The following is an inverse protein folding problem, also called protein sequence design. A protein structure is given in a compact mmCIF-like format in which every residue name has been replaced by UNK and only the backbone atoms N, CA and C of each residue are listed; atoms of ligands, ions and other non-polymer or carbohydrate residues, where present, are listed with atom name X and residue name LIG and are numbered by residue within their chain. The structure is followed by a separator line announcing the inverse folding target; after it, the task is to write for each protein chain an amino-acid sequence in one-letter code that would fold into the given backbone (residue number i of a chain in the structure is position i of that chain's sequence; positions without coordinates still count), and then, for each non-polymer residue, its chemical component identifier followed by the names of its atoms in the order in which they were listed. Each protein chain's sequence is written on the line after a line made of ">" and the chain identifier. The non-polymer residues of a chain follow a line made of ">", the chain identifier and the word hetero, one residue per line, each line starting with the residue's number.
data_IF_917775125319
#
_entry.id   IF_917775125319
#
_cell.length_a   1.000
_cell.length_b   1.000
_cell.length_c   1.000
_cell.angle_alpha   90.00
_cell.angle_beta   90.00
_cell.angle_gamma   90.00
#
_symmetry.space_group_name_H-M   'P 1'
#
loop_
_entity.id
_entity.type
_entity.pdbx_description
1 polymer ?
#
# COMPACT_ATOMS: atom_id res chain seq x y z
N UNK A 1 44.91 24.31 -1.84
CA UNK A 1 46.39 25.11 -2.11
C UNK A 1 47.37 24.47 -2.76
N UNK A 2 47.22 24.55 -4.02
CA UNK A 2 48.12 24.09 -4.51
C UNK A 2 49.35 24.40 -4.70
N UNK A 3 50.21 23.57 -4.08
CA UNK A 3 51.87 23.59 -3.70
C UNK A 3 52.24 23.76 -5.14
N UNK A 4 52.58 24.77 -6.02
CA UNK A 4 53.53 24.95 -6.87
C UNK A 4 54.89 24.99 -6.62
N UNK A 5 55.52 23.87 -7.03
CA UNK A 5 56.62 23.46 -6.83
C UNK A 5 57.51 24.24 -7.63
N UNK A 6 58.92 25.32 -7.38
CA UNK A 6 58.78 25.41 -8.61
C UNK A 6 60.12 24.85 -9.19
N UNK A 7 59.99 25.23 -10.78
CA UNK A 7 60.75 23.69 -11.79
C UNK A 7 62.06 23.57 -11.38
N UNK A 8 62.91 24.38 -10.56
CA UNK A 8 64.31 24.51 -10.57
C UNK A 8 64.84 23.42 -9.63
N UNK A 9 63.92 23.23 -8.58
CA UNK A 9 63.97 21.78 -7.59
C UNK A 9 63.99 20.67 -8.31
N UNK A 10 63.64 20.48 -8.95
CA UNK A 10 63.36 18.76 -9.98
C UNK A 10 64.54 19.03 -10.40
N UNK A 11 65.45 19.97 -11.22
CA UNK A 11 66.52 19.75 -12.39
C UNK A 11 67.29 19.82 -11.20
N UNK A 12 67.41 20.29 -10.10
CA UNK A 12 68.79 19.99 -9.18
C UNK A 12 68.37 18.72 -8.29
N UNK A 13 67.67 18.49 -8.20
CA UNK A 13 67.38 17.06 -7.52
C UNK A 13 67.56 15.75 -8.22
N UNK A 14 67.44 16.07 -9.45
CA UNK A 14 67.38 14.86 -10.58
C UNK A 14 69.03 14.90 -11.27
N UNK A 15 69.98 16.05 -10.96
CA UNK A 15 71.24 16.69 -11.06
C UNK A 15 72.08 15.48 -10.13
N UNK A 16 71.67 15.67 -9.02
CA UNK A 16 72.23 15.16 -7.74
C UNK A 16 71.97 13.86 -8.02
N UNK A 17 70.57 12.73 -8.22
CA UNK A 17 70.45 11.80 -8.32
C UNK A 17 71.56 11.33 -9.63
N UNK A 18 71.45 11.96 -10.58
CA UNK A 18 72.45 11.61 -11.57
C UNK A 18 74.16 11.59 -10.90
N UNK A 19 74.36 12.55 -10.64
CA UNK A 19 75.58 12.52 -10.09
C UNK A 19 75.93 11.42 -9.55
N UNK A 20 75.40 10.84 -8.17
CA UNK A 20 75.31 9.77 -7.34
C UNK A 20 75.29 8.29 -8.13
N UNK A 21 74.73 7.92 -8.98
CA UNK A 21 74.30 7.06 -10.29
C UNK A 21 76.06 7.07 -10.62
N UNK A 22 76.23 7.94 -11.39
CA UNK A 22 77.54 8.12 -11.81
C UNK A 22 79.01 7.74 -10.53
N UNK A 23 78.59 8.33 -9.56
CA UNK A 23 79.87 8.18 -8.25
C UNK A 23 79.64 6.60 -7.93
N UNK A 24 78.33 6.32 -8.13
CA UNK A 24 78.23 4.76 -7.63
C UNK A 24 79.07 3.75 -8.52
N UNK A 25 78.70 4.33 -9.74
CA UNK A 25 79.30 3.16 -11.24
C UNK A 25 80.72 3.51 -11.05
N UNK A 26 81.45 4.59 -10.80
CA UNK A 26 82.97 5.09 -10.65
C UNK A 26 83.43 3.85 -9.99
N UNK A 27 82.86 4.23 -8.92
CA UNK A 27 83.23 3.12 -7.57
C UNK A 27 83.54 2.17 -8.13
N UNK A 28 82.06 1.66 -8.38
CA UNK A 28 82.65 -0.22 -8.67
C UNK A 28 83.29 -0.31 -9.66
N UNK A 29 83.68 0.38 -10.90
CA UNK A 29 84.58 -0.14 -11.35
C UNK A 29 86.11 -0.05 -11.09
N UNK A 30 86.65 1.17 -10.01
CA UNK A 30 87.33 1.37 -9.52
C UNK A 30 87.62 0.11 -8.36
N UNK A 31 86.68 -0.38 -7.55
CA UNK A 31 87.09 -1.89 -7.13
C UNK A 31 86.31 -3.26 -7.68
N UNK A 32 86.64 -2.72 -8.92
CA UNK A 32 86.70 -3.93 -10.16
C UNK A 32 88.25 -4.17 -10.19
N UNK A 33 89.08 -3.02 -10.25
CA UNK A 33 90.35 -2.90 -10.86
C UNK A 33 91.31 -3.48 -9.24
N UNK A 34 91.24 -3.03 -8.40
CA UNK A 34 91.92 -3.28 -7.32
C UNK A 34 91.22 -4.27 -6.18
N UNK A 35 90.09 -4.67 -6.23
CA UNK A 35 89.94 -5.48 -5.19
C UNK A 35 88.85 -6.97 -5.96
N UNK A 36 88.86 -7.22 -6.74
CA UNK A 36 88.17 -8.25 -7.51
C UNK A 36 87.42 -9.33 -6.48
N UNK A 37 87.73 -10.03 -5.63
CA UNK A 37 87.05 -10.39 -4.01
C UNK A 37 86.08 -9.66 -3.77
N UNK A 38 86.08 -8.77 -3.33
CA UNK A 38 85.63 -7.59 -2.78
C UNK A 38 84.26 -7.33 -3.41
N UNK A 39 84.63 -6.93 -4.58
CA UNK A 39 83.25 -6.30 -5.51
C UNK A 39 82.13 -7.06 -5.69
N UNK A 40 82.64 -8.90 -5.75
CA UNK A 40 81.59 -10.06 -5.31
C UNK A 40 80.73 -10.22 -4.55
N UNK A 41 81.48 -9.86 -3.14
CA UNK A 41 81.14 -9.64 -1.92
C UNK A 41 80.45 -8.85 -1.67
N UNK A 42 80.13 -7.20 -2.61
CA UNK A 42 79.72 -6.30 -2.41
C UNK A 42 78.22 -6.57 -3.13
N UNK A 43 78.75 -6.75 -4.40
CA UNK A 43 77.29 -6.90 -5.46
C UNK A 43 76.63 -8.14 -5.13
N UNK A 44 77.27 -9.05 -3.99
CA UNK A 44 76.13 -10.17 -3.24
C UNK A 44 75.34 -9.36 -1.83
N UNK A 45 76.20 -8.82 -1.47
CA UNK A 45 75.18 -8.01 -0.29
C UNK A 45 74.22 -6.58 -0.67
N UNK A 46 74.47 -5.91 -2.12
CA UNK A 46 73.70 -4.89 -2.35
C UNK A 46 72.32 -6.05 -2.86
N UNK A 47 72.73 -7.49 -3.56
CA UNK A 47 71.66 -8.05 -4.49
C UNK A 47 70.61 -8.74 -3.40
N UNK A 48 71.31 -9.11 -2.02
CA UNK A 48 70.46 -9.87 -0.76
C UNK A 48 69.61 -8.53 -0.25
N UNK A 49 70.24 -7.36 -0.30
CA UNK A 49 69.61 -6.51 0.36
C UNK A 49 68.37 -5.51 -0.65
N UNK A 50 68.71 -5.89 -1.90
CA UNK A 50 67.79 -5.15 -3.24
C UNK A 50 66.49 -6.30 -3.08
N UNK A 51 67.27 -7.58 -2.78
CA UNK A 51 65.66 -8.50 -2.57
C UNK A 51 64.95 -8.76 -1.47
N UNK A 52 65.44 -8.42 -0.06
CA UNK A 52 64.95 -8.38 0.95
C UNK A 52 64.09 -6.91 1.08
N UNK A 53 64.78 -5.85 0.52
CA UNK A 53 63.77 -4.87 0.41
C UNK A 53 62.26 -4.91 -0.62
N UNK A 54 62.70 -5.81 -1.48
CA UNK A 54 61.69 -5.85 -2.82
C UNK A 54 60.81 -6.61 -1.97
N UNK A 55 60.76 -7.95 -1.04
CA UNK A 55 60.17 -8.53 -0.36
C UNK A 55 59.49 -7.64 0.46
N UNK A 56 59.95 -7.06 0.87
CA UNK A 56 59.46 -6.46 1.95
C UNK A 56 58.53 -5.01 1.46
N UNK A 57 58.68 -4.24 0.36
CA UNK A 57 57.68 -3.47 -0.32
C UNK A 57 56.65 -4.61 -0.42
N UNK A 58 56.68 -5.46 -1.40
CA UNK A 58 55.74 -6.64 -1.60
C UNK A 58 54.99 -6.85 -0.53
N UNK A 59 55.59 -7.13 0.52
CA UNK A 59 54.74 -7.45 1.89
C UNK A 59 53.83 -6.44 2.04
N UNK A 60 54.18 -5.11 2.55
CA UNK A 60 53.57 -4.11 2.78
C UNK A 60 52.26 -3.65 1.48
N UNK A 61 52.93 -3.55 0.23
CA UNK A 61 51.61 -3.88 -0.79
C UNK A 61 50.65 -4.80 -0.35
N UNK A 62 50.80 -6.02 -0.29
CA UNK A 62 49.94 -7.30 -0.25
C UNK A 62 49.22 -7.09 0.90
N UNK A 63 49.63 -6.11 2.32
CA UNK A 63 48.67 -5.79 3.24
C UNK A 63 47.92 -4.60 3.09
N UNK A 64 48.34 -3.80 2.68
CA UNK A 64 47.24 -2.68 2.20
C UNK A 64 45.36 -2.91 1.93
N UNK A 65 45.49 -3.97 1.03
CA UNK A 65 44.04 -4.49 1.39
C UNK A 65 43.23 -4.81 2.33
N UNK A 66 43.67 -5.51 3.16
CA UNK A 66 43.85 -6.24 4.40
C UNK A 66 43.55 -5.20 5.60
N UNK A 67 44.43 -4.17 5.37
CA UNK A 67 44.50 -3.34 6.78
C UNK A 67 43.36 -2.21 6.60
N UNK A 68 43.41 -1.49 5.19
CA UNK A 68 42.06 -0.51 5.32
C UNK A 68 41.08 -1.16 4.54
N UNK A 69 40.35 -1.11 5.56
CA UNK A 69 38.91 -1.32 4.89
C UNK A 69 37.68 -0.29 4.79
N UNK A 70 37.14 -0.04 3.66
CA UNK A 70 36.65 1.00 3.35
C UNK A 70 34.90 0.36 3.65
N UNK A 71 34.29 1.38 4.86
CA UNK A 71 32.85 1.99 5.27
C UNK A 71 32.05 2.81 4.42
N UNK A 72 31.31 2.52 3.65
CA UNK A 72 30.61 3.19 2.74
C UNK A 72 29.81 4.07 3.46
N UNK A 73 29.13 4.87 2.88
CA UNK A 73 27.86 5.92 4.00
C UNK A 73 27.23 5.40 3.69
N UNK A 74 26.34 5.82 5.24
CA UNK A 74 24.88 4.94 5.47
C UNK A 74 25.52 3.60 6.05
N UNK A 75 26.80 3.55 6.53
CA UNK A 75 27.40 2.20 6.84
C UNK A 75 27.99 2.43 8.55
N UNK A 76 28.03 1.63 9.19
CA UNK A 76 28.85 1.18 10.86
C UNK A 76 29.56 0.18 10.68
N UNK A 77 30.95 0.42 11.24
CA UNK A 77 31.95 -0.83 11.15
C UNK A 77 32.13 -1.10 12.82
N UNK A 78 31.73 -2.54 13.11
CA UNK A 78 31.94 -2.79 14.83
C UNK A 78 33.27 -3.87 14.44
N UNK A 79 34.11 -3.44 15.15
CA UNK A 79 35.51 -4.05 15.31
C UNK A 79 35.76 -5.23 16.48
N UNK A 80 35.96 -6.41 15.95
CA UNK A 80 36.20 -7.56 16.80
C UNK A 80 38.03 -7.93 17.01
N UNK A 81 37.90 -7.60 18.03
CA UNK A 81 39.93 -7.66 18.21
C UNK A 81 40.07 -9.44 18.75
N UNK A 82 40.98 -9.77 17.61
CA UNK A 82 41.29 -11.47 18.15
C UNK A 82 41.44 -11.65 18.96
N UNK A 83 43.14 -10.55 19.20
CA UNK A 83 43.88 -10.42 20.61
C UNK A 83 43.89 -9.65 21.80
N UNK A 84 42.75 -8.93 22.06
CA UNK A 84 42.52 -7.82 22.65
C UNK A 84 41.04 -7.50 23.34
N UNK A 85 40.69 -8.91 23.55
CA UNK A 85 39.67 -8.81 25.05
C UNK A 85 37.97 -9.04 23.99
N UNK A 86 37.99 -9.01 22.33
CA UNK A 86 36.98 -9.33 22.07
C UNK A 86 35.84 -8.29 21.18
N UNK A 87 35.20 -7.88 20.83
CA UNK A 87 34.15 -6.78 20.57
C UNK A 87 34.65 -6.16 21.44
N UNK A 88 35.25 -4.37 20.37
CA UNK A 88 34.88 -3.03 21.05
C UNK A 88 33.48 -2.58 20.93
N UNK A 89 33.34 -2.21 22.13
CA UNK A 89 31.82 -1.77 22.53
C UNK A 89 32.17 0.01 23.20
N UNK A 90 33.08 0.98 23.18
CA UNK A 90 32.97 2.13 23.46
C UNK A 90 32.01 3.18 22.00
N UNK A 91 32.61 2.63 20.82
CA UNK A 91 32.22 4.17 19.60
C UNK A 91 32.22 2.58 18.35
N UNK A 92 31.30 2.84 18.18
CA UNK A 92 31.06 1.87 16.10
C UNK A 92 32.28 2.92 15.58
N UNK A 93 32.76 2.50 14.70
CA UNK A 93 33.25 3.25 13.70
C UNK A 93 33.03 3.58 12.40
N UNK A 94 32.84 4.87 12.52
CA UNK A 94 31.67 5.81 11.15
C UNK A 94 32.35 5.41 9.70
N UNK A 95 31.67 5.92 8.78
CA UNK A 95 31.94 6.01 7.65
C UNK A 95 33.52 6.52 7.33
N UNK A 96 34.02 5.87 6.62
CA UNK A 96 35.50 6.16 5.60
C UNK A 96 36.16 5.19 5.88
N UNK A 97 37.66 5.11 5.67
CA UNK A 97 38.77 4.26 5.17
C UNK A 97 39.17 4.01 7.11
N UNK A 98 38.68 3.28 7.45
CA UNK A 98 39.01 2.27 8.72
C UNK A 98 40.80 1.68 8.55
N UNK A 99 41.94 1.88 10.00
CA UNK A 99 42.61 0.95 9.68
C UNK A 99 42.17 0.06 10.77
N UNK A 100 42.38 -1.24 10.03
CA UNK A 100 42.13 -2.15 11.00
C UNK A 100 43.38 -3.08 10.93
N UNK A 101 43.74 -4.02 12.18
CA UNK A 101 44.94 -5.10 11.85
C UNK A 101 44.76 -5.62 11.51
N UNK A 102 45.91 -6.88 10.60
CA UNK A 102 45.41 -7.65 9.76
C UNK A 102 44.51 -8.96 10.06
N UNK A 103 44.64 -8.97 11.88
CA UNK A 103 44.05 -9.83 12.95
C UNK A 103 42.79 -10.01 13.40
N UNK A 104 42.40 -8.81 12.95
CA UNK A 104 41.11 -8.09 13.39
C UNK A 104 40.15 -8.24 12.94
N UNK A 105 38.92 -8.03 12.81
CA UNK A 105 37.88 -8.11 11.73
C UNK A 105 36.89 -7.31 12.10
N UNK A 106 36.48 -6.83 10.93
CA UNK A 106 35.61 -5.53 10.89
C UNK A 106 34.00 -5.91 10.75
N UNK A 107 33.32 -5.92 11.22
CA UNK A 107 32.19 -6.00 10.79
C UNK A 107 30.64 -4.76 10.11
N UNK A 108 30.68 -4.82 9.18
CA UNK A 108 29.58 -4.18 8.27
C UNK A 108 27.91 -3.62 8.70
N UNK A 109 27.29 -2.73 9.38
CA UNK A 109 26.39 -2.99 9.79
C UNK A 109 25.44 -1.90 8.49
N UNK A 110 24.33 -1.74 8.13
CA UNK A 110 23.85 -0.91 7.30
C UNK A 110 23.05 0.19 8.80
N UNK A 111 23.41 1.48 8.81
CA UNK A 111 22.56 2.05 9.38
C UNK A 111 21.61 3.10 8.84
N UNK A 112 20.91 2.37 7.58
CA UNK A 112 20.26 3.36 6.62
C UNK A 112 18.51 2.58 7.17
N UNK A 113 17.79 2.82 6.84
CA UNK A 113 15.95 2.55 7.29
C UNK A 113 15.76 1.15 6.20
N UNK A 114 15.78 0.01 6.69
CA UNK A 114 15.62 -1.18 6.27
C UNK A 114 13.79 -1.16 6.45
N UNK A 115 13.50 -2.50 5.55
CA UNK A 115 12.39 -3.07 5.42
C UNK A 115 12.51 -4.47 5.63
N UNK A 116 12.00 -5.32 6.53
CA UNK A 116 11.88 -6.95 6.40
C UNK A 116 10.15 -7.23 5.76
N UNK A 117 10.32 -8.23 5.03
CA UNK A 117 8.73 -8.81 5.15
C UNK A 117 8.51 -10.26 5.73
N UNK A 118 7.96 -10.41 5.97
CA UNK A 118 7.58 -12.14 7.09
C UNK A 118 5.84 -12.23 6.60
N UNK A 119 6.01 -13.55 6.16
CA UNK A 119 4.47 -13.88 6.32
C UNK A 119 4.44 -14.29 7.73
N UNK A 120 3.20 -14.08 8.94
CA UNK A 120 3.22 -14.73 9.91
C UNK A 120 1.67 -15.62 10.36
N UNK A 121 1.85 -16.89 10.34
CA UNK A 121 0.30 -17.67 10.58
C UNK A 121 0.23 -16.92 12.18
N UNK A 122 -1.43 -16.93 11.83
CA UNK A 122 -2.16 -16.36 13.34
C UNK A 122 -3.86 -17.26 13.43
N UNK A 123 -3.72 -17.38 14.82
CA UNK A 123 -5.44 -17.18 14.81
C UNK A 123 -5.90 -16.87 15.33
N UNK A 124 -7.16 -16.21 14.51
CA UNK A 124 -8.16 -15.19 15.10
C UNK A 124 -9.21 -15.63 16.38
N UNK A 125 -9.37 -14.64 16.95
CA UNK A 125 -10.76 -15.01 18.00
C UNK A 125 -12.09 -16.34 17.98
N UNK A 126 -12.08 -16.42 16.76
CA UNK A 126 -12.86 -17.92 16.16
C UNK A 126 -12.21 -18.60 15.96
N UNK A 127 -10.61 -18.79 15.88
CA UNK A 127 -10.18 -20.09 15.73
C UNK A 127 -9.65 -20.11 14.17
N UNK A 128 -10.12 -19.15 13.09
CA UNK A 128 -10.03 -19.24 12.13
C UNK A 128 -8.32 -19.15 11.92
N UNK A 129 -7.63 -19.67 11.34
CA UNK A 129 -6.04 -19.31 10.37
C UNK A 129 -6.05 -19.02 9.52
N UNK A 130 -5.09 -17.92 9.86
CA UNK A 130 -4.89 -16.57 8.51
C UNK A 130 -3.50 -16.73 8.50
N UNK A 131 -2.93 -16.21 7.38
CA UNK A 131 -1.97 -15.78 6.71
C UNK A 131 -1.62 -14.28 7.06
N UNK A 132 -0.71 -13.89 7.64
CA UNK A 132 -0.85 -12.33 7.71
C UNK A 132 0.82 -11.84 7.03
N UNK A 133 0.98 -10.67 5.79
CA UNK A 133 1.81 -10.45 5.25
C UNK A 133 2.40 -8.99 6.08
N UNK A 134 3.20 -9.28 6.91
CA UNK A 134 3.77 -8.00 7.86
C UNK A 134 5.22 -7.69 7.04
N UNK A 135 4.85 -6.16 6.87
CA UNK A 135 6.67 -5.62 6.85
C UNK A 135 6.73 -4.40 8.09
N UNK A 136 8.08 -4.71 8.12
CA UNK A 136 8.74 -3.89 9.21
C UNK A 136 9.73 -3.18 8.90
N UNK A 137 9.71 -2.16 9.16
CA UNK A 137 10.63 -1.00 9.09
C UNK A 137 11.22 -0.72 10.47
N UNK A 138 12.33 -0.65 10.12
CA UNK A 138 13.54 -0.59 11.42
C UNK A 138 15.18 -0.01 11.05
N UNK A 139 15.64 0.12 11.87
CA UNK A 139 16.82 0.96 11.69
C UNK A 139 17.94 0.53 13.10
N UNK A 140 18.81 0.68 12.85
CA UNK A 140 19.73 -0.10 14.32
C UNK A 140 20.16 1.62 14.45
N UNK A 141 20.29 1.18 16.11
CA UNK A 141 21.02 2.38 16.75
C UNK A 141 21.97 2.78 16.42
N UNK A 142 22.99 3.63 15.98
CA UNK A 142 24.09 3.52 15.74
C UNK A 142 25.12 3.49 16.51
N UNK A 143 24.95 4.27 18.14
CA UNK A 143 25.58 4.28 19.09
C UNK A 143 25.65 2.30 19.75
N UNK A 144 24.94 2.06 19.41
CA UNK A 144 24.61 0.78 20.41
C UNK A 144 24.81 -0.35 18.88
N UNK A 145 25.17 -0.49 18.28
CA UNK A 145 25.68 -1.56 17.12
C UNK A 145 26.41 -2.61 17.66
N UNK A 146 27.70 -2.14 18.23
CA UNK A 146 28.96 -2.73 18.61
C UNK A 146 27.85 -3.74 20.02
N UNK A 147 27.49 -3.18 20.52
CA UNK A 147 26.20 -4.31 21.79
C UNK A 147 25.44 -5.48 20.87
N UNK A 148 24.62 -5.05 19.91
CA UNK A 148 23.86 -5.36 19.14
C UNK A 148 24.71 -6.31 18.17
N UNK A 149 25.74 -6.33 17.77
CA UNK A 149 26.66 -7.43 17.52
C UNK A 149 27.19 -8.82 18.62
N UNK A 150 27.82 -8.34 19.91
CA UNK A 150 27.89 -9.26 20.84
C UNK A 150 26.65 -9.50 21.38
N UNK A 151 25.48 -9.41 21.28
CA UNK A 151 24.50 -10.32 21.85
C UNK A 151 23.50 -10.93 21.28
N UNK A 152 23.77 -10.22 20.00
CA UNK A 152 22.65 -10.99 19.21
C UNK A 152 23.34 -11.55 17.89
N UNK A 153 24.29 -10.69 17.16
CA UNK A 153 24.94 -10.84 16.17
C UNK A 153 24.57 -10.16 14.39
N UNK A 154 24.91 -10.20 14.07
CA UNK A 154 24.94 -9.97 12.39
C UNK A 154 23.48 -10.20 12.01
N UNK A 155 22.84 -11.34 12.45
CA UNK A 155 21.14 -11.63 11.93
C UNK A 155 20.32 -11.25 12.98
N UNK A 156 20.53 -9.90 13.58
CA UNK A 156 19.94 -9.45 14.35
C UNK A 156 18.13 -9.60 13.96
N UNK A 157 17.92 -9.41 12.69
CA UNK A 157 16.74 -9.32 12.06
C UNK A 157 16.15 -10.64 12.19
N UNK A 158 16.20 -11.56 11.79
CA UNK A 158 15.69 -13.15 11.69
C UNK A 158 15.63 -13.68 13.47
N UNK A 159 17.08 -13.57 14.51
CA UNK A 159 16.99 -13.85 15.16
C UNK A 159 16.43 -13.28 16.61
N UNK A 160 15.70 -11.54 16.07
CA UNK A 160 15.13 -11.15 17.25
C UNK A 160 14.03 -10.04 17.02
N UNK A 161 14.30 -9.27 16.31
CA UNK A 161 12.82 -8.83 15.33
C UNK A 161 11.64 -9.04 15.08
N UNK A 162 12.46 -10.18 14.25
CA UNK A 162 10.81 -11.16 12.87
C UNK A 162 10.13 -11.97 14.59
N UNK A 163 10.85 -12.64 14.99
CA UNK A 163 10.02 -13.81 16.01
C UNK A 163 9.58 -13.10 17.09
N UNK A 164 9.96 -11.46 17.51
CA UNK A 164 8.98 -10.03 18.51
C UNK A 164 8.02 -9.94 17.69
N UNK A 165 7.75 -9.52 16.77
CA UNK A 165 6.81 -9.03 15.61
C UNK A 165 6.16 -10.22 15.79
N UNK A 166 6.58 -11.09 15.06
CA UNK A 166 5.82 -12.25 14.80
C UNK A 166 4.56 -12.85 16.26
N UNK A 167 5.74 -12.80 17.12
CA UNK A 167 5.26 -12.91 18.12
C UNK A 167 3.51 -12.03 19.06
N UNK A 168 4.37 -10.23 18.97
CA UNK A 168 3.46 -9.32 18.95
C UNK A 168 1.85 -9.55 17.92
N UNK A 169 1.93 -9.99 16.80
CA UNK A 169 0.82 -10.30 15.98
C UNK A 169 0.24 -11.22 16.20
N UNK A 170 0.91 -12.42 16.60
CA UNK A 170 -0.03 -13.73 16.91
C UNK A 170 -1.36 -13.43 18.14
N UNK A 171 -0.31 -12.51 19.35
CA UNK A 171 -1.44 -11.75 20.41
C UNK A 171 -2.16 -10.76 19.88
N UNK A 172 -1.80 -9.90 19.04
CA UNK A 172 -3.13 -8.99 18.42
C UNK A 172 -4.20 -9.76 18.08
N UNK A 173 -3.57 -10.38 16.38
CA UNK A 173 -4.80 -10.99 15.92
C UNK A 173 -5.77 -12.33 16.44
N UNK A 174 -5.68 -12.43 17.77
CA UNK A 174 -6.12 -13.75 18.58
C UNK A 174 -7.17 -12.71 19.35
N UNK A 175 -7.29 -11.45 19.61
CA UNK A 175 -8.14 -10.36 19.82
C UNK A 175 -9.44 -10.16 18.88
N UNK A 176 -8.87 -10.13 17.41
CA UNK A 176 -9.48 -9.80 16.77
C UNK A 176 -10.33 -10.55 15.61
N UNK A 177 -11.42 -10.35 15.02
CA UNK A 177 -11.82 -11.33 13.35
C UNK A 177 -11.30 -11.00 12.84
N UNK A 178 -11.26 -12.02 11.65
CA UNK A 178 -10.64 -12.00 10.50
C UNK A 178 -11.57 -10.66 9.44
N UNK A 179 -12.89 -10.46 9.55
CA UNK A 179 -13.33 -9.76 9.27
C UNK A 179 -12.98 -7.75 9.43
N UNK A 180 -12.18 -8.34 11.18
CA UNK A 180 -12.27 -6.52 11.55
C UNK A 180 -10.52 -6.36 10.68
N UNK A 181 -9.46 -7.52 10.93
CA UNK A 181 -8.19 -7.59 10.63
C UNK A 181 -8.03 -7.26 9.08
N UNK A 182 -9.07 -7.32 8.00
CA UNK A 182 -9.10 -7.23 6.38
C UNK A 182 -9.66 -6.24 6.50
N UNK A 183 -10.87 -5.39 7.18
CA UNK A 183 -11.79 -4.38 7.15
C UNK A 183 -11.38 -3.15 7.84
N UNK A 184 -12.21 -2.74 8.57
CA UNK A 184 -12.68 -1.65 9.22
C UNK A 184 -11.79 -1.50 10.10
N UNK A 185 -11.77 -2.17 11.18
CA UNK A 185 -10.42 -1.99 12.18
C UNK A 185 -8.73 -2.33 11.62
N UNK A 186 -8.40 -2.22 10.59
CA UNK A 186 -7.33 -2.36 10.06
C UNK A 186 -6.26 -1.69 10.67
N UNK A 187 -6.62 -0.68 10.72
CA UNK A 187 -5.55 1.10 11.30
C UNK A 187 -5.15 0.99 12.69
N UNK A 188 -6.25 0.64 13.48
CA UNK A 188 -6.65 0.34 14.70
C UNK A 188 -5.39 -1.32 15.17
N UNK A 189 -5.72 -2.08 14.57
CA UNK A 189 -5.00 -3.27 14.75
C UNK A 189 -3.67 -2.47 14.38
N UNK A 190 -3.39 -2.22 13.38
CA UNK A 190 -1.88 -1.92 13.32
C UNK A 190 -0.98 -0.62 14.32
N UNK A 191 -1.89 -0.10 14.77
CA UNK A 191 -1.80 0.96 15.94
C UNK A 191 -1.09 0.53 17.40
N UNK A 192 -1.99 -0.23 17.16
CA UNK A 192 -1.80 -1.52 18.62
C UNK A 192 -0.71 -2.67 18.25
N UNK A 193 -0.49 -2.65 17.39
CA UNK A 193 0.32 -3.56 16.79
C UNK A 193 1.78 -2.83 17.27
N UNK A 194 1.98 -1.97 16.89
CA UNK A 194 3.09 -0.97 16.51
C UNK A 194 3.65 -0.88 18.24
N UNK A 195 2.76 -0.11 19.07
CA UNK A 195 2.63 0.19 20.70
C UNK A 195 3.01 -1.41 21.40
N UNK A 196 2.88 -2.51 20.98
CA UNK A 196 2.85 -4.03 21.71
C UNK A 196 4.23 -4.23 21.13
N UNK A 197 4.55 -4.62 20.03
CA UNK A 197 6.17 -4.39 19.81
C UNK A 197 6.74 -3.96 19.99
N UNK A 198 6.75 -2.55 20.01
CA UNK A 198 7.93 -1.04 20.42
C UNK A 198 8.08 -1.83 22.07
N UNK A 199 6.75 -2.20 22.88
CA UNK A 199 6.67 -2.58 24.61
C UNK A 199 7.55 -3.73 24.48
N UNK A 200 7.26 -4.85 23.97
CA UNK A 200 7.92 -6.71 24.04
C UNK A 200 9.20 -6.55 23.58
N UNK A 201 9.80 -5.51 22.34
CA UNK A 201 10.92 -5.44 22.17
C UNK A 201 12.05 -4.49 23.27
N UNK A 202 11.19 -3.09 23.98
CA UNK A 202 12.33 -3.02 25.33
C UNK A 202 11.92 -3.73 26.32
N UNK A 203 11.46 -4.52 26.57
CA UNK A 203 11.44 -5.86 27.78
C UNK A 203 12.51 -6.74 27.31
N UNK A 204 12.25 -7.19 26.32
CA UNK A 204 13.32 -7.96 25.87
C UNK A 204 15.46 -7.32 25.63
N UNK A 205 15.11 -6.18 25.74
CA UNK A 205 16.15 -5.24 25.33
C UNK A 205 16.65 -5.24 26.79
N UNK A 206 15.58 -4.58 27.73
CA UNK A 206 15.90 -4.94 29.30
C UNK A 206 16.56 -5.74 30.23
N UNK A 207 15.90 -7.06 29.46
CA UNK A 207 16.31 -8.86 29.87
C UNK A 207 17.49 -8.47 29.36
N UNK A 208 18.10 -8.44 28.45
CA UNK A 208 19.68 -9.11 27.29
C UNK A 208 20.30 -8.22 27.91
N UNK A 209 20.16 -6.72 28.31
CA UNK A 209 21.04 -5.36 28.89
C UNK A 209 21.09 -5.84 30.44
N UNK A 210 20.56 -6.52 31.49
CA UNK A 210 20.56 -6.87 32.53
C UNK A 210 21.24 -7.77 32.76
N UNK A 211 21.34 -8.97 31.63
CA UNK A 211 22.03 -10.35 31.81
C UNK A 211 23.45 -9.94 31.42
N UNK A 212 23.56 -8.91 30.58
CA UNK A 212 25.19 -8.76 30.17
C UNK A 212 26.38 -7.97 30.33
N UNK A 213 25.67 -6.47 31.03
CA UNK A 213 26.09 -5.31 31.75
C UNK A 213 25.44 -5.01 33.15
N UNK A 214 26.05 -5.04 33.89
CA UNK A 214 25.35 -3.80 35.33
C UNK A 214 25.15 -2.35 34.89
N UNK A 215 25.45 -1.66 34.36
CA UNK A 215 25.79 -0.38 33.97
C UNK A 215 25.13 0.16 32.83
N UNK A 216 23.78 -0.66 32.14
CA UNK A 216 23.38 -0.06 31.17
C UNK A 216 21.86 -0.01 31.28
N UNK A 217 20.76 1.41 31.89
CA UNK A 217 19.84 1.12 32.07
C UNK A 217 19.16 1.49 30.47
N UNK A 218 18.27 0.55 29.87
CA UNK A 218 17.41 0.89 29.01
C UNK A 218 17.12 1.48 27.24
N UNK A 219 18.48 1.30 27.08
CA UNK A 219 18.60 1.83 25.80
C UNK A 219 18.27 0.44 24.51
N UNK A 220 17.42 1.41 24.04
CA UNK A 220 17.09 0.30 22.63
C UNK A 220 18.53 0.03 21.74
N UNK A 221 18.02 -0.79 21.38
CA UNK A 221 19.48 -1.78 20.34
C UNK A 221 18.90 -1.18 18.82
N UNK A 222 17.60 -1.53 18.54
CA UNK A 222 16.90 -1.57 17.16
C UNK A 222 15.74 -0.57 17.18
N UNK A 223 15.63 0.52 16.42
CA UNK A 223 14.59 1.55 16.34
C UNK A 223 13.20 0.60 15.51
N UNK A 224 12.20 0.34 15.73
CA UNK A 224 11.66 0.43 15.09
C UNK A 224 10.61 1.36 14.39
N UNK A 225 10.19 1.57 12.89
CA UNK A 225 9.58 3.26 13.08
C UNK A 225 8.18 2.58 12.77
N UNK A 226 8.00 1.37 11.69
CA UNK A 226 6.58 1.26 11.97
C UNK A 226 6.37 -0.31 11.54
N UNK A 227 5.04 -0.97 11.88
CA UNK A 227 4.83 -1.95 11.07
C UNK A 227 3.21 -2.39 10.46
N UNK A 228 3.62 -2.56 9.15
CA UNK A 228 3.07 -2.37 8.42
C UNK A 228 1.74 -3.90 7.99
N UNK A 229 0.67 -4.14 8.19
CA UNK A 229 -0.13 -5.47 7.95
C UNK A 229 -0.28 -4.89 5.87
N UNK A 230 0.15 -6.08 5.00
CA UNK A 230 0.37 -5.51 3.79
C UNK A 230 -1.10 -6.56 3.31
N UNK A 231 -1.10 -7.48 3.62
CA UNK A 231 -2.54 -8.61 3.53
C UNK A 231 -2.74 -9.42 3.98
N UNK A 232 -3.65 -9.48 4.16
CA UNK A 232 -4.54 -10.72 4.74
C UNK A 232 -4.64 -12.06 3.99
N UNK A 233 -4.54 -12.85 3.86
CA UNK A 233 -4.61 -14.74 3.11
C UNK A 233 -5.28 -15.42 4.22
N UNK A 234 -6.87 -15.24 3.86
CA UNK A 234 -7.86 -16.14 4.51
C UNK A 234 -8.20 -17.42 3.92
N UNK A 235 -8.45 -18.45 3.87
CA UNK A 235 -8.97 -19.81 2.90
C UNK A 235 -10.00 -19.31 2.65
N UNK A 236 -10.35 -19.74 0.77
CA UNK A 236 -11.39 -19.32 -0.34
C UNK A 236 -12.65 -19.70 0.43
N UNK A 237 -12.90 -20.59 1.25
CA UNK A 237 -14.55 -20.82 1.51
C UNK A 237 -14.73 -19.74 2.52
N UNK A 238 -14.33 -19.22 3.75
CA UNK A 238 -14.55 -18.37 4.47
C UNK A 238 -14.42 -16.88 3.48
N UNK A 239 -13.64 -16.76 2.94
CA UNK A 239 -13.70 -15.36 1.94
C UNK A 239 -15.17 -15.12 1.39
N UNK A 240 -15.40 -16.45 0.44
CA UNK A 240 -16.49 -16.29 -0.13
C UNK A 240 -18.28 -16.22 1.29
N UNK A 241 -17.88 -17.23 2.49
CA UNK A 241 -18.53 -16.85 3.30
C UNK A 241 -19.03 -15.29 3.80
N UNK A 242 -17.49 -14.83 4.00
CA UNK A 242 -17.52 -13.32 4.36
C UNK A 242 -18.13 -12.26 3.40
N UNK A 243 -18.14 -12.14 1.83
CA UNK A 243 -18.59 -11.85 0.80
C UNK A 243 -20.15 -11.97 0.89
N UNK A 244 -20.63 -13.08 1.03
CA UNK A 244 -22.25 -13.77 1.10
C UNK A 244 -22.39 -13.15 2.14
N UNK A 245 -22.31 -12.93 3.40
CA UNK A 245 -22.47 -12.07 4.24
C UNK A 245 -22.71 -10.64 4.15
N UNK A 246 -21.55 -10.29 3.85
CA UNK A 246 -21.75 -8.67 3.32
C UNK A 246 -22.79 -8.07 2.35
N UNK A 247 -23.32 -9.11 1.31
CA UNK A 247 -24.38 -8.88 0.51
C UNK A 247 -25.69 -9.22 1.01
N UNK A 248 -25.52 -10.55 1.78
CA UNK A 248 -27.11 -10.07 2.72
C UNK A 248 -27.03 -8.92 3.54
N UNK A 249 -26.35 -8.63 4.18
CA UNK A 249 -26.24 -7.45 5.20
C UNK A 249 -26.85 -6.15 3.77
N UNK A 250 -26.63 -5.78 3.00
CA UNK A 250 -26.01 -4.69 1.84
C UNK A 250 -28.35 -4.85 1.32
N UNK A 251 -28.31 -6.55 1.16
CA UNK A 251 -29.74 -6.01 0.97
C UNK A 251 -30.72 -6.30 1.98
N UNK A 252 -30.18 -6.54 2.91
CA UNK A 252 -31.69 -6.54 4.42
C UNK A 252 -31.60 -4.69 4.71
N UNK A 253 -30.59 -4.02 4.42
CA UNK A 253 -30.70 -3.21 4.75
C UNK A 253 -31.13 -1.83 3.12
N UNK A 254 -30.92 -2.99 2.25
CA UNK A 254 -31.69 -1.91 0.84
C UNK A 254 -33.45 -2.16 0.80
N UNK A 255 -33.97 -3.84 1.47
CA UNK A 255 -35.26 -4.15 2.03
C UNK A 255 -35.94 -2.97 3.34
N UNK A 256 -34.74 -2.55 3.87
CA UNK A 256 -35.52 -1.65 5.04
C UNK A 256 -35.50 -0.06 4.38
N UNK A 257 -34.62 0.30 3.58
CA UNK A 257 -34.86 1.66 2.85
C UNK A 257 -35.90 1.14 2.16
N UNK A 258 -36.58 0.19 1.47
CA UNK A 258 -37.85 0.02 0.76
C UNK A 258 -39.27 0.02 1.60
N UNK A 259 -38.93 -0.52 2.46
CA UNK A 259 -39.91 -0.62 3.49
C UNK A 259 -40.44 0.85 4.02
N UNK A 260 -39.28 1.67 4.36
CA UNK A 260 -39.36 2.69 4.69
C UNK A 260 -39.92 3.95 3.46
N UNK A 261 -39.37 3.67 2.61
CA UNK A 261 -40.38 4.87 1.46
C UNK A 261 -41.33 4.37 1.54
N UNK A 262 -42.00 3.44 1.11
CA UNK A 262 -43.06 2.85 0.96
C UNK A 262 -44.17 3.52 2.53
N UNK A 263 -43.75 3.45 3.60
CA UNK A 263 -44.61 3.49 4.38
C UNK A 263 -44.70 5.06 4.35
N UNK A 264 -43.64 6.24 4.18
CA UNK A 264 -43.49 7.39 3.91
C UNK A 264 -44.56 8.10 2.81
N UNK A 265 -44.82 7.13 1.48
CA UNK A 265 -45.67 7.27 0.52
C UNK A 265 -46.86 7.05 1.18
N UNK A 266 -47.03 5.92 1.54
CA UNK A 266 -48.70 5.73 2.74
C UNK A 266 -49.05 6.72 3.30
N UNK A 267 -48.32 7.33 3.99
CA UNK A 267 -48.88 8.73 5.45
C UNK A 267 -48.86 9.42 4.26
N UNK A 268 -48.23 10.26 2.98
CA UNK A 268 -47.73 11.12 2.16
C UNK A 268 -49.64 11.16 1.32
N UNK A 269 -49.97 9.72 1.32
CA UNK A 269 -51.24 9.29 0.63
C UNK A 269 -52.43 9.79 1.57
N UNK A 270 -52.20 9.17 2.59
CA UNK A 270 -53.52 9.53 3.99
C UNK A 270 -53.41 10.89 3.94
N UNK A 271 -52.66 11.83 4.19
CA UNK A 271 -52.28 13.34 4.43
C UNK A 271 -53.07 13.64 3.18
N UNK A 272 -52.79 13.47 2.05
CA UNK A 272 -53.10 14.26 1.17
C UNK A 272 -54.86 13.32 0.63
N UNK A 273 -55.25 11.99 0.94
CA UNK A 273 -56.77 12.23 1.15
C UNK A 273 -57.52 13.00 2.21
N UNK A 274 -56.70 13.41 3.56
CA UNK A 274 -57.43 13.95 4.77
C UNK A 274 -57.83 15.18 4.37
N UNK A 275 -56.53 16.09 3.29
CA UNK A 275 -56.21 16.85 2.76
C UNK A 275 -57.61 17.74 1.87
N UNK A 276 -57.74 16.48 1.22
CA UNK A 276 -59.14 16.21 0.15
C UNK A 276 -60.42 16.54 0.72
N UNK A 277 -60.47 15.26 1.89
CA UNK A 277 -61.62 15.50 2.66
C UNK A 277 -62.22 16.57 3.54
N UNK A 278 -61.31 16.69 3.83
CA UNK A 278 -61.26 18.10 4.43
C UNK A 278 -61.89 19.36 3.94
N UNK A 279 -60.82 20.03 2.06
CA UNK A 279 -61.06 20.34 1.57
C UNK A 279 -62.43 20.55 1.07
N UNK A 280 -63.41 18.90 0.58
CA UNK A 280 -64.44 19.19 0.23
C UNK A 280 -65.74 19.16 1.46
N UNK A 281 -65.22 19.14 2.26
CA UNK A 281 -66.12 19.22 3.89
C UNK A 281 -66.54 21.04 3.77
N UNK A 282 -65.40 21.75 4.11
CA UNK A 282 -65.03 22.84 4.47
C UNK A 282 -65.78 23.57 2.94
N UNK A 283 -65.52 23.28 1.73
CA UNK A 283 -66.26 23.73 0.19
C UNK A 283 -67.78 23.55 0.09
N UNK A 284 -67.92 22.05 0.37
CA UNK A 284 -69.30 22.34 -0.12
C UNK A 284 -70.56 22.99 1.11
N UNK A 285 -69.98 23.37 2.05
CA UNK A 285 -70.51 24.78 2.87
C UNK A 285 -70.93 26.08 1.93
N UNK A 286 -69.39 25.90 1.05
CA UNK A 286 -69.78 27.59 0.52
C UNK A 286 -69.41 27.25 -0.84
N UNK A 287 -70.17 26.19 -1.38
CA UNK A 287 -70.20 25.76 -2.99
C UNK A 287 -71.98 26.34 -3.30
N UNK A 288 -71.93 27.53 -3.77
CA UNK A 288 -73.18 28.16 -4.32
C UNK A 288 -73.32 27.40 -5.45
N UNK A 289 -74.48 26.53 -6.68
CA UNK A 289 -74.74 26.51 -7.72
C UNK A 289 -74.19 27.47 -9.24
N UNK A 290 -73.95 29.03 -8.20
CA UNK A 290 -73.38 30.39 -9.10
C UNK A 290 -71.89 30.03 -9.08
N UNK A 291 -71.27 29.62 -7.93
CA UNK A 291 -69.52 29.18 -8.21
C UNK A 291 -69.39 28.47 -9.27
N UNK A 292 -69.95 27.32 -9.14
CA UNK A 292 -70.08 26.24 -10.19
C UNK A 292 -69.91 26.65 -11.60
N UNK A 293 -71.26 27.22 -11.92
CA UNK A 293 -70.96 27.88 -13.20
C UNK A 293 -70.15 28.95 -13.67
N UNK A 294 -69.93 29.65 -12.83
CA UNK A 294 -68.95 31.04 -13.12
C UNK A 294 -67.84 29.79 -13.48
N UNK A 295 -67.10 29.23 -12.37
CA UNK A 295 -65.76 28.16 -12.32
C UNK A 295 -65.63 27.31 -14.17
N UNK A 296 -67.28 27.04 -14.01
CA UNK A 296 -67.06 26.51 -15.62
C UNK A 296 -67.05 27.10 -16.76
N UNK A 297 -67.60 28.65 -16.68
CA UNK A 297 -67.42 29.76 -17.92
C UNK A 297 -65.69 29.64 -17.70
N UNK A 298 -65.30 29.95 -16.53
CA UNK A 298 -63.60 30.59 -16.48
C UNK A 298 -62.89 29.33 -17.27
N UNK A 299 -63.35 28.18 -16.84
CA UNK A 299 -62.53 26.64 -17.47
C UNK A 299 -62.58 26.79 -19.33
N UNK A 300 -64.19 27.16 -19.29
CA UNK A 300 -64.65 27.37 -20.83
C UNK A 300 -63.78 28.69 -21.85
N UNK A 301 -63.78 29.73 -20.97
CA UNK A 301 -62.30 30.59 -21.71
C UNK A 301 -61.27 30.40 -21.84
N UNK A 302 -60.77 30.17 -21.23
CA UNK A 302 -59.21 29.40 -20.61
C UNK A 302 -59.41 28.21 -21.65
N UNK A 303 -60.00 27.26 -22.10
CA UNK A 303 -59.82 26.45 -23.06
C UNK A 303 -60.17 26.68 -24.14
N UNK A 304 -60.97 27.74 -24.68
CA UNK A 304 -61.35 28.67 -26.00
C UNK A 304 -60.21 29.90 -26.61
N UNK A 305 -59.04 30.42 -25.29
CA UNK A 305 -57.88 30.67 -25.36
C UNK A 305 -56.68 29.70 -25.82
N UNK A 306 -56.98 28.52 -25.17
CA UNK A 306 -56.04 27.69 -25.76
C UNK A 306 -55.79 27.75 -27.26
N UNK A 307 -54.33 27.52 -27.78
CA UNK A 307 -54.30 27.30 -29.43
C UNK A 307 -54.37 26.46 -29.67
N UNK A 308 -54.97 25.26 -29.19
CA UNK A 308 -55.75 23.84 -29.89
C UNK A 308 -57.21 24.00 -30.04
N UNK A 309 -57.70 24.50 -29.18
CA UNK A 309 -59.47 24.94 -29.37
C UNK A 309 -59.79 25.19 -30.53
N UNK A 310 -60.33 24.47 -31.69
CA UNK A 310 -60.83 24.95 -33.34
C UNK A 310 -62.12 25.23 -32.71
N UNK A 311 -63.06 24.30 -31.82
CA UNK A 311 -64.43 25.16 -32.04
C UNK A 311 -64.71 24.17 -30.70
N UNK A 312 -65.50 25.07 -29.32
CA UNK A 312 -66.15 24.99 -28.17
C UNK A 312 -67.63 25.02 -28.67
N UNK A 313 -68.36 23.52 -28.28
CA UNK A 313 -69.63 23.54 -28.21
C UNK A 313 -70.62 23.47 -26.58
N UNK A 314 -71.01 24.36 -26.50
CA UNK A 314 -72.02 24.14 -25.10
C UNK A 314 -73.15 23.69 -25.04
N UNK A 315 -73.41 22.89 -24.48
CA UNK A 315 -74.95 21.92 -24.86
C UNK A 315 -75.88 22.85 -24.31
N UNK A 316 -77.27 23.42 -24.94
CA UNK A 316 -78.19 24.38 -24.28
C UNK A 316 -78.87 23.86 -23.45
N UNK A 317 -78.74 22.58 -22.60
CA UNK A 317 -78.95 22.35 -21.45
C UNK A 317 -78.64 23.36 -20.22
N UNK A 318 -79.80 22.31 -19.11
CA UNK A 318 -79.77 23.56 -18.35
C UNK A 318 -78.03 24.05 -17.11
N UNK A 319 -77.51 22.98 -18.02
CA UNK A 319 -76.45 22.65 -16.71
C UNK A 319 -75.00 23.46 -17.56
N UNK A 320 -75.29 23.79 -18.70
CA UNK A 320 -74.27 24.27 -19.83
C UNK A 320 -72.93 24.07 -19.57
N UNK A 321 -73.06 22.50 -18.95
CA UNK A 321 -71.40 22.11 -19.09
C UNK A 321 -70.97 21.73 -20.95
N UNK A 322 -69.60 21.94 -21.44
CA UNK A 322 -69.13 22.11 -22.60
C UNK A 322 -69.27 20.35 -22.79
N UNK A 323 -69.82 20.30 -23.87
CA UNK A 323 -70.15 18.26 -24.31
C UNK A 323 -68.39 18.11 -25.41
N UNK A 324 -68.27 17.07 -24.56
CA UNK A 324 -66.56 16.69 -25.17
C UNK A 324 -67.08 15.37 -25.66
N UNK A 325 -67.26 15.72 -27.48
CA UNK A 325 -67.50 14.64 -28.28
C UNK A 325 -66.20 13.98 -28.39
N UNK A 326 -66.13 12.74 -28.14
CA UNK A 326 -65.12 11.44 -27.95
C UNK A 326 -65.45 10.82 -29.73
N UNK A 327 -64.47 11.26 -30.78
CA UNK A 327 -64.51 11.30 -32.26
C UNK A 327 -63.84 10.04 -32.52
N UNK A 328 -64.37 8.92 -31.80
CA UNK A 328 -63.59 7.28 -31.93
C UNK A 328 -65.35 6.73 -31.93
N UNK A 329 -65.74 7.09 -33.07
CA UNK A 329 -67.05 5.47 -33.71
C UNK A 329 -67.80 6.06 -35.12
N UNK A 330 -66.90 5.84 -36.11
CA UNK A 330 -67.98 6.03 -37.43
C UNK A 330 -66.16 5.56 -38.49
N UNK A 331 -66.63 4.29 -38.74
CA UNK A 331 -66.27 3.36 -39.88
C UNK A 331 -66.49 2.16 -39.91
N UNK A 332 -67.93 2.02 -40.40
CA UNK A 332 -68.79 0.76 -40.74
C UNK A 332 -69.37 -0.41 -39.99
N UNK A 333 -70.51 -1.05 -40.79
CA UNK A 333 -70.93 -2.40 -39.75
C UNK A 333 -70.86 -3.75 -40.90
N UNK A 334 -71.04 -4.44 -39.85
CA UNK A 334 -71.07 -5.76 -40.86
C UNK A 334 -70.33 -6.56 -41.47
N UNK A 335 -70.05 -8.03 -40.56
CA UNK A 335 -70.74 -9.47 -41.08
C UNK A 335 -70.33 -10.22 -40.38
N UNK A 336 -71.31 -11.14 -39.78
CA UNK A 336 -71.42 -12.43 -38.61
C UNK A 336 -71.08 -13.51 -40.16
N UNK A 337 -70.48 -14.12 -39.83
CA UNK A 337 -70.33 -15.99 -40.18
C UNK A 337 -69.60 -16.74 -39.66
N UNK A 338 -70.08 -17.51 -38.65
CA UNK A 338 -68.72 -18.55 -38.52
C UNK A 338 -68.74 -19.90 -39.83
N UNK A 339 -68.06 -20.42 -40.07
CA UNK A 339 -68.74 -22.19 -39.12
C UNK A 339 -67.65 -22.93 -39.16
N UNK A 340 -68.31 -23.98 -38.38
CA UNK A 340 -67.47 -25.35 -38.23
C UNK A 340 -67.25 -25.89 -39.11
N UNK A 341 -66.05 -26.84 -39.44
CA UNK A 341 -66.23 -27.91 -39.49
C UNK A 341 -64.10 -29.04 -40.07
N UNK A 342 -64.30 -29.43 -38.65
CA UNK A 342 -63.28 -31.32 -39.45
C UNK A 342 -61.78 -31.20 -40.09
N UNK A 343 -60.87 -31.89 -39.10
CA UNK A 343 -60.10 -33.21 -39.37
C UNK A 343 -59.84 -33.30 -41.29
N UNK A 344 -58.47 -33.59 -40.94
CA UNK A 344 -57.92 -34.63 -41.10
C UNK A 344 -56.56 -34.28 -41.60
N UNK A 345 -55.34 -34.44 -40.68
CA UNK A 345 -54.28 -35.78 -40.69
C UNK A 345 -53.62 -36.33 -42.02
N UNK A 346 -52.14 -36.32 -41.58
CA UNK A 346 -51.10 -37.26 -42.39
C UNK A 346 -50.74 -36.83 -43.42
N UNK A 347 -48.79 -36.98 -44.13
CA UNK A 347 -48.12 -37.41 -43.19
C UNK A 347 -47.19 -37.19 -44.18
N UNK A 348 -45.50 -37.67 -43.41
CA UNK A 348 -44.37 -38.18 -44.40
C UNK A 348 -43.26 -36.78 -44.82
N UNK A 349 -42.43 -36.77 -43.14
CA UNK A 349 -40.91 -37.54 -43.20
C UNK A 349 -39.83 -36.59 -43.87
N UNK A 350 -38.86 -36.40 -43.07
CA UNK A 350 -38.03 -36.77 -42.73
C UNK A 350 -36.49 -35.71 -43.30
N UNK A 351 -35.37 -35.54 -42.01
CA UNK A 351 -33.72 -35.34 -42.49
C UNK A 351 -33.66 -33.85 -41.27
N UNK A 352 -33.63 -33.75 -40.34
CA UNK A 352 -32.09 -34.16 -39.54
C UNK A 352 -31.29 -32.77 -40.05
N UNK A 353 -30.38 -32.30 -39.21
CA UNK A 353 -30.00 -32.33 -37.95
C UNK A 353 -29.69 -31.04 -36.99
N UNK A 354 -29.08 -31.38 -35.91
CA UNK A 354 -29.17 -30.58 -34.74
C UNK A 354 -27.68 -29.35 -34.86
N UNK A 355 -28.17 -27.91 -34.17
CA UNK A 355 -27.33 -27.99 -32.92
C UNK A 355 -27.82 -26.42 -32.47
N UNK A 356 -28.19 -26.58 -30.95
CA UNK A 356 -28.13 -26.05 -29.47
C UNK A 356 -27.39 -24.46 -29.92
N UNK A 357 -28.64 -23.89 -28.91
CA UNK A 357 -28.51 -22.76 -28.18
C UNK A 357 -27.94 -21.65 -27.68
N UNK A 358 -29.14 -20.35 -27.76
CA UNK A 358 -28.84 -19.46 -27.55
C UNK A 358 -28.38 -19.19 -26.07
N UNK A 359 -27.10 -18.78 -25.55
CA UNK A 359 -27.17 -17.85 -24.55
C UNK A 359 -27.30 -16.20 -24.49
N UNK A 360 -28.70 -15.81 -23.92
CA UNK A 360 -29.40 -14.43 -24.01
C UNK A 360 -28.24 -13.52 -23.13
N UNK A 361 -27.38 -12.54 -23.14
CA UNK A 361 -26.64 -12.15 -21.97
C UNK A 361 -28.06 -10.84 -21.80
N UNK A 362 -28.04 -10.79 -20.76
CA UNK A 362 -28.88 -9.47 -20.75
C UNK A 362 -27.49 -7.93 -20.63
N UNK A 363 -28.13 -6.88 -21.46
CA UNK A 363 -27.34 -5.92 -21.06
C UNK A 363 -27.89 -5.33 -20.10
N UNK A 364 -27.85 -4.23 -19.01
CA UNK A 364 -28.21 -3.16 -18.19
C UNK A 364 -28.19 -2.07 -19.48
N UNK A 365 -28.81 -0.87 -19.85
CA UNK A 365 -28.61 0.30 -20.46
C UNK A 365 -28.21 1.32 -19.46
N UNK A 366 -27.06 1.63 -19.43
CA UNK A 366 -26.24 2.96 -18.77
C UNK A 366 -26.33 3.87 -19.75
N UNK A 367 -27.53 4.94 -19.80
CA UNK A 367 -27.81 5.95 -19.79
C UNK A 367 -28.04 7.14 -18.84
N UNK A 368 -26.38 7.80 -18.95
CA UNK A 368 -26.39 9.07 -18.40
C UNK A 368 -27.19 10.47 -18.27
N UNK A 369 -27.68 11.15 -16.99
CA UNK A 369 -28.52 12.04 -17.02
C UNK A 369 -27.84 13.49 -15.96
N UNK A 370 -27.23 14.05 -16.87
CA UNK A 370 -26.45 15.24 -16.13
C UNK A 370 -27.41 16.09 -14.93
N UNK A 371 -27.19 16.36 -13.74
CA UNK A 371 -27.70 17.21 -12.57
C UNK A 371 -26.45 18.42 -12.52
N UNK A 372 -27.34 19.65 -12.65
CA UNK A 372 -26.82 20.80 -12.06
C UNK A 372 -26.64 20.90 -10.87
N UNK A 373 -25.16 21.12 -10.09
CA UNK A 373 -25.13 21.78 -9.08
C UNK A 373 -26.33 23.04 -8.67
N UNK A 374 -27.11 22.74 -7.89
CA UNK A 374 -27.57 24.24 -6.81
C UNK A 374 -26.91 24.47 -5.91
N UNK A 375 -26.80 25.44 -5.41
CA UNK A 375 -25.91 26.47 -4.34
C UNK A 375 -26.32 26.44 -3.18
N UNK A 376 -26.11 25.99 -2.39
CA UNK A 376 -26.46 25.79 -0.61
C UNK A 376 -26.07 27.06 -0.05
N UNK A 377 -26.86 27.89 0.27
CA UNK A 377 -27.24 29.04 1.39
C UNK A 377 -26.45 28.66 2.49
N UNK A 378 -25.62 29.12 3.13
CA UNK A 378 -25.30 29.25 4.20
C UNK A 378 -26.25 29.52 5.71
N UNK A 379 -26.71 29.16 6.76
CA UNK A 379 -27.22 29.96 7.86
C UNK A 379 -26.67 31.19 8.52
N UNK A 380 -27.33 31.81 8.64
CA UNK A 380 -27.14 33.10 9.76
C UNK A 380 -28.03 32.95 11.16
#
# INVERSE_FOLDING_TARGET
>A
MNIIIPPDIGLLALGALCLVIIIANIVMRVLKRYYPKLRNRIISWRFRAGVTLLILLFLIVALVPVVFIRVDSGEVGVLWKRLGGGTYLEKPFSEGTVLVMPWDKLVIYSSRFQTANREVHAITNQGLRITLDVTVRYRPVVNHIPFLHQLVGKDYVNEMVIPEVSSAVRVIVSNYTAEEVYGSQRMDVQAQLLGKVLNELKLQEQTILKNASEGMQGHALVNLDDVLIRGVNVPEKVHNAIISKVNQHYLQQEYDMRLEVAEKEAQRKETEARGIAAFQKMVSGGISETYLRWRGIEATIELAKSNNAKVVVIGGGKDGLPLILNTENSLGPSLSNAPQHNKKQADVKKGIEKKNDKELVYRSPTASAHIPLEEVSQPK
#
